data_IF_611140020610
#
_entry.id   IF_611140020610
#
_cell.length_a   1.000
_cell.length_b   1.000
_cell.length_c   1.000
_cell.angle_alpha   90.00
_cell.angle_beta   90.00
_cell.angle_gamma   90.00
#
_symmetry.space_group_name_H-M   'P 1'
#
loop_
_entity.id
_entity.type
_entity.pdbx_description
1 polymer ?
#
# COMPACT_ATOMS: atom_id res chain seq x y z
N UNK A 1 -8.84 9.79 14.52
CA UNK A 1 -8.50 9.33 12.76
C UNK A 1 -8.24 8.06 12.52
N UNK A 2 -8.77 7.78 11.43
CA UNK A 2 -8.70 6.67 11.09
C UNK A 2 -7.97 6.08 9.49
N UNK A 3 -6.87 5.33 9.62
CA UNK A 3 -6.37 5.16 8.76
C UNK A 3 -6.90 3.65 7.17
N UNK A 4 -7.19 4.12 6.55
CA UNK A 4 -7.15 2.96 5.53
C UNK A 4 -6.07 2.96 4.86
N UNK A 5 -5.57 1.50 5.40
CA UNK A 5 -3.96 0.98 4.63
C UNK A 5 -4.24 0.35 3.71
N UNK A 6 -3.60 0.02 2.01
CA UNK A 6 -3.76 -0.50 1.53
C UNK A 6 -2.44 -1.64 0.90
N UNK A 7 -2.19 -2.84 1.08
CA UNK A 7 -0.53 -3.53 1.44
C UNK A 7 -1.39 -5.02 0.11
N UNK A 8 -0.07 -5.24 -0.60
CA UNK A 8 -0.67 -6.34 -1.27
C UNK A 8 -0.24 -7.43 0.03
N UNK A 9 0.82 -7.39 0.77
CA UNK A 9 1.21 -8.67 1.51
C UNK A 9 1.04 -7.95 2.91
N UNK A 10 0.71 -9.01 4.09
CA UNK A 10 0.73 -8.78 5.37
C UNK A 10 0.57 -9.87 6.23
N UNK A 11 0.90 -10.41 7.18
CA UNK A 11 1.64 -11.47 7.97
C UNK A 11 0.12 -12.19 7.93
N UNK A 12 0.28 -13.76 7.40
CA UNK A 12 1.45 -14.29 7.64
C UNK A 12 1.94 -14.41 6.12
N UNK A 13 1.12 -13.77 5.36
CA UNK A 13 1.76 -13.59 3.70
C UNK A 13 2.83 -13.03 3.36
N UNK A 14 4.01 -13.30 3.66
CA UNK A 14 5.58 -12.44 3.69
C UNK A 14 6.11 -13.01 2.67
N UNK A 15 6.30 -11.99 1.50
CA UNK A 15 6.83 -12.08 0.70
C UNK A 15 8.45 -11.40 0.60
N UNK A 16 8.30 -9.94 1.55
CA UNK A 16 9.12 -9.47 1.26
C UNK A 16 8.89 -8.66 2.20
N UNK A 17 10.10 -7.15 2.51
CA UNK A 17 10.10 -5.83 3.58
C UNK A 17 8.48 -5.53 4.10
N UNK A 18 7.86 -5.58 2.98
CA UNK A 18 6.52 -4.61 2.84
C UNK A 18 5.82 -5.59 4.07
N UNK A 19 5.25 -6.81 3.86
CA UNK A 19 4.37 -7.17 5.20
C UNK A 19 5.16 -6.21 6.77
N UNK A 20 6.01 -6.57 7.11
CA UNK A 20 6.67 -6.41 8.46
C UNK A 20 6.71 -5.24 8.43
N UNK A 21 7.00 -3.91 7.68
CA UNK A 21 6.74 -2.79 8.10
C UNK A 21 5.68 -2.35 7.52
N UNK A 22 4.34 -2.64 6.98
CA UNK A 22 2.82 -2.41 7.33
C UNK A 22 2.35 -2.77 8.16
N UNK A 23 2.55 -3.81 8.65
CA UNK A 23 2.22 -4.53 9.78
C UNK A 23 2.93 -3.92 11.12
N UNK A 24 4.17 -3.18 11.26
CA UNK A 24 5.30 -2.73 12.63
C UNK A 24 4.37 -1.07 12.51
N UNK A 25 4.10 -0.43 11.33
CA UNK A 25 3.98 1.00 11.06
C UNK A 25 2.22 1.33 11.42
N UNK A 26 1.58 0.07 11.23
CA UNK A 26 0.33 -0.45 11.82
C UNK A 26 -0.31 -0.35 13.14
N UNK A 27 0.43 -1.27 13.47
CA UNK A 27 0.95 -1.08 15.47
C UNK A 27 1.12 0.07 16.06
N UNK A 28 2.05 0.62 15.69
CA UNK A 28 2.87 1.90 15.88
C UNK A 28 1.48 3.00 15.88
N UNK A 29 1.33 3.39 14.98
CA UNK A 29 0.29 4.03 14.80
C UNK A 29 -1.19 4.03 15.24
N UNK A 30 -1.40 2.78 16.07
CA UNK A 30 -2.64 1.81 17.01
C UNK A 30 -2.14 2.59 18.26
N UNK A 31 -0.75 1.99 18.37
CA UNK A 31 -0.06 2.55 19.74
C UNK A 31 -0.63 4.31 20.04
N UNK A 32 -0.62 4.98 18.67
CA UNK A 32 -0.24 6.23 19.00
C UNK A 32 -2.00 6.64 19.21
N UNK A 33 -2.99 5.98 19.13
CA UNK A 33 -4.11 5.97 19.62
C UNK A 33 -4.97 6.29 18.04
N UNK A 34 -4.80 5.77 16.96
CA UNK A 34 -5.15 6.12 15.93
C UNK A 34 -6.08 4.48 15.65
N UNK A 35 -7.62 4.77 14.82
CA UNK A 35 -7.84 3.79 14.10
C UNK A 35 -6.90 3.08 12.74
N UNK A 36 -6.88 2.02 12.97
CA UNK A 36 -6.02 1.17 11.46
C UNK A 36 -6.58 0.32 10.74
N UNK A 37 -7.59 0.33 9.28
CA UNK A 37 -7.70 -0.98 8.51
C UNK A 37 -6.61 -0.72 7.47
N UNK A 38 -6.12 -2.29 7.49
CA UNK A 38 -5.54 -2.64 6.86
C UNK A 38 -6.40 -3.68 5.57
N UNK A 39 -6.02 -3.26 4.39
CA UNK A 39 -6.99 -4.37 3.64
C UNK A 39 -5.60 -4.98 2.92
N UNK A 40 -5.72 -5.88 2.55
CA UNK A 40 -4.53 -7.03 2.21
C UNK A 40 -5.01 -8.05 1.43
N UNK A 41 -4.19 -8.73 0.63
CA UNK A 41 -4.12 -9.88 0.14
C UNK A 41 -4.33 -11.00 0.77
N UNK A 42 -5.14 -12.13 1.09
CA UNK A 42 -5.75 -12.98 1.94
C UNK A 42 -4.75 -14.72 1.59
N UNK A 43 -3.99 -15.56 2.27
CA UNK A 43 -3.89 -16.74 2.20
C UNK A 43 -5.33 -17.52 2.35
N UNK A 44 -5.15 -18.95 1.67
CA UNK A 44 -6.83 -19.57 2.00
C UNK A 44 -7.06 -20.11 3.47
N UNK A 45 -5.50 -19.95 4.20
CA UNK A 45 -5.57 -20.50 5.50
C UNK A 45 -5.86 -19.27 6.83
N UNK A 46 -5.61 -17.91 6.26
CA UNK A 46 -5.87 -16.94 7.68
C UNK A 46 -7.36 -16.34 7.86
N UNK A 47 -7.89 -15.98 9.14
CA UNK A 47 -9.04 -15.51 8.96
C UNK A 47 -9.28 -14.55 7.94
N UNK A 48 -10.52 -14.12 7.24
CA UNK A 48 -10.80 -13.02 6.54
C UNK A 48 -10.97 -11.75 7.20
N UNK A 49 -11.04 -11.66 8.54
CA UNK A 49 -11.07 -10.85 9.16
C UNK A 49 -10.45 -10.88 10.30
N UNK A 50 -9.39 -9.79 11.10
CA UNK A 50 -8.62 -9.67 12.43
C UNK A 50 -9.04 -8.74 12.83
N UNK A 51 -8.72 -8.68 14.25
CA UNK A 51 -8.89 -7.53 15.26
C UNK A 51 -7.92 -7.52 15.86
N UNK A 52 -6.73 -6.62 15.92
CA UNK A 52 -5.64 -6.50 17.19
C UNK A 52 -5.84 -5.19 17.82
N UNK A 53 -6.46 -4.75 18.79
CA UNK A 53 -6.79 -3.65 19.47
C UNK A 53 -7.31 -2.31 17.88
N UNK A 54 -7.11 -1.62 18.48
CA UNK A 54 -6.99 -0.29 17.10
C UNK A 54 -7.22 -0.48 15.85
N UNK A 55 -6.03 -2.03 15.22
CA UNK A 55 -5.92 -2.42 14.04
C UNK A 55 -7.11 -3.65 13.43
N UNK A 56 -7.23 -3.23 12.28
CA UNK A 56 -8.75 -4.06 11.97
C UNK A 56 -8.23 -4.47 10.42
N UNK A 57 -7.88 -6.03 10.48
CA UNK A 57 -7.33 -6.31 9.04
C UNK A 57 -8.25 -6.99 8.46
N UNK A 58 -8.29 -6.80 7.27
CA UNK A 58 -9.32 -7.69 6.00
C UNK A 58 -8.41 -7.70 4.90
N UNK A 59 -8.27 -9.45 5.01
CA UNK A 59 -7.81 -10.24 4.07
C UNK A 59 -8.81 -10.89 2.96
N UNK A 60 -8.51 -9.61 1.76
CA UNK A 60 -9.39 -9.87 0.61
C UNK A 60 -9.45 -11.13 -0.58
N UNK A 61 -9.75 -11.84 -1.26
CA UNK A 61 -9.20 -12.85 -1.88
C UNK A 61 -9.87 -12.80 -3.44
N UNK A 62 -8.83 -13.11 -4.12
CA UNK A 62 -9.35 -13.54 -5.64
C UNK A 62 -10.56 -14.80 -5.38
N UNK A 63 -11.75 -14.65 -6.17
CA UNK A 63 -12.30 -15.85 -6.45
C UNK A 63 -12.74 -16.16 -7.58
N UNK A 64 -11.52 -15.87 -8.42
CA UNK A 64 -10.84 -16.45 -9.95
C UNK A 64 -10.70 -17.70 -9.71
N UNK A 65 -11.03 -18.78 -9.99
CA UNK A 65 -10.81 -20.60 -10.07
C UNK A 65 -9.20 -20.57 -10.93
N UNK A 66 -8.88 -19.72 -12.11
CA UNK A 66 -7.50 -19.42 -12.61
C UNK A 66 -6.79 -18.60 -12.31
N UNK A 67 -5.30 -18.86 -12.43
CA UNK A 67 -4.45 -17.94 -12.40
C UNK A 67 -4.33 -16.78 -13.68
N UNK A 68 -3.95 -15.67 -13.18
CA UNK A 68 -3.58 -14.45 -13.88
C UNK A 68 -2.25 -14.41 -13.85
N UNK A 69 -1.73 -13.03 -15.00
CA UNK A 69 -0.60 -12.53 -15.51
C UNK A 69 -0.66 -11.91 -14.27
N UNK A 70 0.71 -10.94 -13.83
CA UNK A 70 1.08 -10.19 -12.75
C UNK A 70 -0.17 -8.89 -12.75
N UNK A 71 -0.57 -8.24 -13.64
CA UNK A 71 -1.25 -7.40 -14.18
C UNK A 71 -2.81 -7.53 -13.90
N UNK A 72 -2.91 -8.66 -14.35
CA UNK A 72 -4.27 -9.13 -13.88
C UNK A 72 -4.69 -9.77 -12.29
N UNK A 73 -3.98 -10.08 -11.89
CA UNK A 73 -3.60 -10.15 -10.22
C UNK A 73 -3.83 -8.87 -9.54
N UNK A 74 -2.76 -8.48 -9.73
CA UNK A 74 -2.71 -6.51 -9.37
C UNK A 74 -4.33 -6.09 -9.57
N UNK A 75 -5.17 -6.06 -10.84
CA UNK A 75 -6.20 -5.70 -10.97
C UNK A 75 -7.24 -6.11 -10.28
N UNK A 76 -7.26 -7.86 -10.03
CA UNK A 76 -8.42 -8.11 -9.08
C UNK A 76 -8.08 -8.16 -7.80
N UNK A 77 -6.96 -8.29 -7.73
CA UNK A 77 -6.59 -7.62 -6.06
C UNK A 77 -7.33 -5.81 -5.76
N UNK A 78 -6.77 -5.79 -6.43
CA UNK A 78 -7.73 -3.65 -6.52
C UNK A 78 -8.97 -3.61 -6.54
N UNK A 79 -9.63 -4.68 -7.69
CA UNK A 79 -11.07 -4.54 -7.15
C UNK A 79 -11.71 -5.06 -6.14
N UNK A 80 -10.95 -6.03 -5.66
CA UNK A 80 -11.61 -7.16 -4.32
C UNK A 80 -11.05 -5.88 -2.92
N UNK A 81 -9.86 -4.76 -3.04
CA UNK A 81 -10.06 -4.07 -2.19
C UNK A 81 -11.07 -2.77 -2.30
N UNK A 82 -11.19 -2.29 -3.41
CA UNK A 82 -12.53 -1.29 -3.41
C UNK A 82 -13.43 -1.40 -3.15
N UNK A 83 -14.13 -3.05 -3.43
CA UNK A 83 -15.47 -3.22 -2.86
C UNK A 83 -15.40 -3.23 -1.23
N UNK A 84 -14.06 -3.96 -1.06
CA UNK A 84 -14.09 -4.24 0.56
C UNK A 84 -13.76 -2.79 1.35
N UNK A 85 -13.61 -1.66 0.93
CA UNK A 85 -13.41 -0.30 1.35
C UNK A 85 -14.68 0.47 1.39
N UNK A 86 -15.62 0.65 0.13
CA UNK A 86 -16.82 0.83 -0.42
C UNK A 86 -17.59 0.14 1.00
N UNK A 87 -18.25 -0.79 0.91
CA UNK A 87 -18.62 -2.30 1.68
C UNK A 87 -18.52 -1.37 3.09
N UNK A 88 -17.55 -1.29 3.52
CA UNK A 88 -17.04 -0.73 5.14
C UNK A 88 -17.53 0.41 4.93
N UNK A 89 -17.35 1.61 4.72
CA UNK A 89 -17.02 3.00 4.06
C UNK A 89 -19.16 2.91 4.20
N UNK A 90 -20.09 2.18 3.20
CA UNK A 90 -21.28 1.99 3.02
C UNK A 90 -21.72 1.46 4.95
N UNK A 91 -21.30 1.02 5.12
CA UNK A 91 -21.55 0.34 6.79
C UNK A 91 -21.35 1.20 7.81
N UNK A 92 -21.04 2.60 7.53
CA UNK A 92 -20.53 3.44 8.55
C UNK A 92 -19.30 3.72 8.64
N UNK A 93 -18.59 3.08 8.24
CA UNK A 93 -17.02 2.94 8.88
C UNK A 93 -16.46 4.49 8.17
N UNK A 94 -15.97 5.33 8.95
CA UNK A 94 -15.68 7.07 8.40
C UNK A 94 -13.72 7.11 7.92
N UNK A 95 -13.89 6.60 7.06
CA UNK A 95 -11.89 6.83 7.13
C UNK A 95 -11.57 8.38 6.49
N UNK A 96 -10.30 8.35 7.32
CA UNK A 96 -10.04 9.83 7.23
C UNK A 96 -8.31 10.35 6.44
N UNK A 97 -7.62 9.12 6.00
CA UNK A 97 -6.89 9.09 4.58
C UNK A 97 -6.30 7.57 4.03
N UNK A 98 -6.36 7.52 3.49
CA UNK A 98 -6.05 6.14 2.33
C UNK A 98 -4.33 6.56 2.46
N UNK A 99 -3.90 4.96 2.66
CA UNK A 99 -2.20 4.92 2.38
C UNK A 99 -1.77 3.88 1.73
N UNK A 100 -1.72 4.03 0.44
CA UNK A 100 -1.28 3.06 -0.62
C UNK A 100 0.35 2.45 -0.06
N UNK A 101 0.87 1.04 -0.31
CA UNK A 101 1.82 0.96 -0.52
C UNK A 101 2.57 0.17 -1.57
N UNK A 102 3.42 0.80 -2.75
CA UNK A 102 3.49 0.20 -3.55
C UNK A 102 2.53 0.51 -5.01
N UNK A 103 2.77 0.52 -6.20
CA UNK A 103 2.13 0.44 -7.46
C UNK A 103 1.08 -0.51 -7.48
N UNK A 104 1.06 -1.78 -6.77
CA UNK A 104 0.57 -2.90 -6.56
C UNK A 104 -1.06 -2.74 -6.05
N UNK A 105 -1.26 -1.45 -5.70
CA UNK A 105 -2.55 -0.99 -4.73
C UNK A 105 -3.26 0.54 -5.26
N UNK A 106 -2.25 0.89 -6.55
CA UNK A 106 -2.22 2.53 -6.62
C UNK A 106 -3.82 1.93 -7.64
N UNK A 107 -4.77 1.35 -7.77
CA UNK A 107 -5.83 1.98 -8.86
C UNK A 107 -7.25 1.50 -7.77
N UNK A 108 -6.62 0.74 -6.59
CA UNK A 108 -7.55 0.62 -5.51
C UNK A 108 -7.90 2.16 -5.04
N UNK A 109 -6.00 2.55 -4.54
CA UNK A 109 -6.39 3.77 -3.89
C UNK A 109 -6.75 5.05 -4.44
N UNK A 110 -6.47 5.40 -5.47
CA UNK A 110 -6.63 6.28 -6.79
C UNK A 110 -8.54 6.46 -6.33
N UNK A 111 -9.29 5.22 -6.53
CA UNK A 111 -10.24 4.87 -6.48
C UNK A 111 -10.96 5.45 -5.34
N UNK A 112 -10.49 5.43 -4.21
CA UNK A 112 -10.72 5.59 -2.96
C UNK A 112 -10.57 6.84 -2.52
N UNK A 113 -9.50 7.32 -3.12
CA UNK A 113 -9.22 8.97 -3.22
C UNK A 113 -10.36 9.81 -3.49
N UNK A 114 -10.88 9.43 -4.54
CA UNK A 114 -11.59 10.02 -5.74
C UNK A 114 -13.28 9.91 -5.21
N UNK A 115 -13.57 8.76 -4.61
CA UNK A 115 -14.97 8.07 -4.44
C UNK A 115 -15.14 8.46 -3.08
N UNK A 116 -14.26 8.77 -2.28
CA UNK A 116 -14.76 8.98 -0.86
C UNK A 116 -14.09 10.65 -0.61
N UNK A 117 -13.61 11.19 -0.94
CA UNK A 117 -13.25 12.64 -0.90
C UNK A 117 -11.79 12.41 0.28
N UNK A 118 -10.52 11.64 -0.03
CA UNK A 118 -10.17 11.50 1.03
C UNK A 118 -8.30 11.66 0.44
N UNK A 119 -7.81 12.36 1.52
CA UNK A 119 -6.01 12.39 1.06
C UNK A 119 -5.60 11.08 0.62
N UNK A 120 -4.77 11.11 -0.42
CA UNK A 120 -3.79 9.73 -0.27
C UNK A 120 -2.46 10.18 0.31
N UNK A 121 -1.51 9.16 0.82
CA UNK A 121 -0.61 8.80 1.09
C UNK A 121 0.11 8.20 0.20
N UNK A 122 1.23 7.52 -0.25
CA UNK A 122 1.91 6.84 -0.71
C UNK A 122 3.03 6.31 -0.44
N UNK A 123 3.26 5.46 0.30
CA UNK A 123 5.03 4.96 0.39
C UNK A 123 5.46 4.02 -1.14
N UNK A 124 6.72 4.54 -1.26
CA UNK A 124 7.33 4.03 -2.46
C UNK A 124 8.48 3.09 -1.59
N UNK A 125 8.86 1.77 -1.79
CA UNK A 125 9.99 0.84 -1.14
C UNK A 125 10.87 0.71 -2.23
N UNK A 126 10.26 0.61 -3.29
CA UNK A 126 11.15 0.08 -4.63
C UNK A 126 10.59 0.71 -5.78
N UNK A 127 10.80 1.25 -6.42
CA UNK A 127 10.46 1.08 -8.01
C UNK A 127 11.27 0.35 -8.95
N UNK A 128 10.35 -0.20 -10.11
CA UNK A 128 10.98 -0.75 -10.88
C UNK A 128 12.12 -0.33 -12.07
N UNK A 129 11.93 0.76 -12.05
CA UNK A 129 13.35 1.78 -12.76
C UNK A 129 14.72 0.73 -11.56
N UNK A 130 14.59 1.14 -10.63
CA UNK A 130 16.17 0.87 -9.82
C UNK A 130 16.04 -0.72 -9.49
N UNK A 131 14.87 -1.64 -9.61
CA UNK A 131 15.27 -2.73 -9.29
C UNK A 131 15.86 -3.60 -10.47
N UNK A 132 15.42 -2.78 -11.67
CA UNK A 132 16.39 -3.49 -12.84
C UNK A 132 17.17 -2.59 -13.58
N UNK A 133 17.29 -1.63 -13.05
CA UNK A 133 18.38 -0.71 -13.28
C UNK A 133 18.47 0.08 -15.31
N UNK A 134 17.12 0.22 -14.92
CA UNK A 134 16.36 1.27 -16.22
C UNK A 134 15.15 -0.03 -16.59
N UNK A 135 14.52 0.37 -17.55
CA UNK A 135 12.92 -0.18 -17.80
C UNK A 135 13.42 -0.89 -19.40
N UNK A 136 13.55 -2.23 -19.53
CA UNK A 136 13.80 -3.23 -20.76
C UNK A 136 12.53 -3.67 -21.50
N UNK A 137 11.71 -3.98 -20.83
CA UNK A 137 10.50 -4.54 -21.58
C UNK A 137 9.37 -3.63 -21.65
N UNK A 138 8.01 -4.05 -21.97
CA UNK A 138 6.78 -3.37 -21.96
C UNK A 138 5.98 -3.86 -20.41
N UNK A 139 6.32 -4.75 -19.86
CA UNK A 139 5.74 -4.82 -18.26
C UNK A 139 6.47 -3.80 -17.53
N UNK A 140 7.95 -3.97 -17.63
CA UNK A 140 8.30 -3.04 -16.75
C UNK A 140 8.20 -1.37 -17.10
N UNK A 141 7.98 -0.94 -18.21
CA UNK A 141 7.41 0.23 -18.74
C UNK A 141 5.98 0.44 -17.65
N UNK A 142 4.87 -0.45 -18.03
CA UNK A 142 3.68 -0.33 -17.61
C UNK A 142 3.11 0.14 -16.27
N UNK A 143 4.62 -0.87 -15.02
CA UNK A 143 4.90 -1.00 -13.46
C UNK A 143 5.47 0.59 -13.22
N UNK A 144 6.30 0.76 -13.96
CA UNK A 144 6.92 2.26 -13.98
C UNK A 144 5.95 3.07 -13.89
N UNK A 145 4.82 3.36 -15.30
CA UNK A 145 4.06 4.05 -15.49
C UNK A 145 3.11 4.32 -14.24
N UNK A 146 2.59 3.42 -13.52
CA UNK A 146 1.99 3.09 -12.41
C UNK A 146 2.56 3.57 -11.24
N UNK A 147 3.78 3.34 -11.09
CA UNK A 147 4.50 4.09 -10.20
C UNK A 147 4.21 5.86 -9.61
N UNK A 148 4.71 5.99 -11.52
CA UNK A 148 4.82 7.51 -11.45
C UNK A 148 3.25 7.91 -11.47
N UNK A 149 2.51 7.62 -11.74
CA UNK A 149 0.99 7.67 -11.74
C UNK A 149 0.55 7.83 -10.01
N UNK A 150 1.12 6.87 -9.20
CA UNK A 150 0.50 6.74 -7.85
C UNK A 150 0.79 7.89 -7.20
N UNK A 151 2.42 8.31 -7.45
CA UNK A 151 3.17 9.20 -6.96
C UNK A 151 2.10 10.88 -7.40
N UNK A 152 1.94 11.18 -8.60
CA UNK A 152 1.05 11.87 -8.97
C UNK A 152 0.10 12.01 -7.66
N UNK A 153 -0.83 11.02 -7.94
CA UNK A 153 -2.15 11.17 -7.45
C UNK A 153 -1.70 11.49 -5.78
N UNK A 154 -0.58 10.78 -4.70
CA UNK A 154 -0.74 11.20 -3.96
C UNK A 154 -0.37 12.79 -3.42
N UNK A 155 -1.04 12.87 -2.77
CA UNK A 155 -0.67 13.60 -1.80
C UNK A 155 0.53 14.63 -0.59
N UNK A 156 1.05 13.30 -0.63
CA UNK A 156 2.20 12.56 0.26
C UNK A 156 2.53 11.54 -0.39
N UNK A 157 4.27 11.52 -0.50
CA UNK A 157 4.77 10.42 -0.76
C UNK A 157 6.20 10.10 0.10
N UNK A 158 6.11 8.92 0.69
CA UNK A 158 7.22 8.93 1.60
C UNK A 158 8.10 7.80 0.88
N UNK A 159 9.17 7.75 1.19
CA UNK A 159 10.06 7.02 0.81
C UNK A 159 11.43 7.18 1.76
N UNK A 160 11.82 5.58 2.14
CA UNK A 160 12.43 5.16 3.30
C UNK A 160 14.04 5.69 3.20
N UNK A 161 14.47 6.11 2.20
CA UNK A 161 16.00 5.90 2.15
C UNK A 161 16.42 7.38 1.05
N UNK A 162 17.43 7.97 1.77
CA UNK A 162 18.26 9.14 0.56
C UNK A 162 18.22 8.83 -0.87
N UNK A 163 18.56 7.61 -1.05
CA UNK A 163 18.56 6.66 -2.42
C UNK A 163 17.31 6.78 -3.22
N UNK A 164 15.73 6.89 -2.64
CA UNK A 164 15.03 6.23 -2.85
C UNK A 164 14.25 7.91 -2.88
N UNK A 165 15.00 8.26 -2.59
CA UNK A 165 14.02 9.74 -2.54
C UNK A 165 14.71 10.63 -3.89
N UNK A 166 16.06 10.16 -3.86
CA UNK A 166 16.59 11.26 -4.97
C UNK A 166 16.21 10.23 -6.57
N UNK A 167 16.35 8.72 -6.50
CA UNK A 167 15.41 8.22 -7.56
C UNK A 167 13.85 8.79 -8.16
N UNK A 168 13.17 8.80 -7.10
CA UNK A 168 12.04 9.58 -7.22
C UNK A 168 12.13 10.75 -7.81
N UNK A 169 13.19 11.70 -7.42
CA UNK A 169 12.79 13.09 -8.14
C UNK A 169 13.50 12.76 -9.62
N UNK A 170 14.45 12.13 -9.81
CA UNK A 170 14.89 12.11 -10.91
C UNK A 170 14.79 11.25 -12.11
N UNK A 171 13.62 9.92 -11.22
CA UNK A 171 12.80 9.32 -12.26
C UNK A 171 11.35 9.49 -12.69
N UNK A 172 10.48 9.92 -11.26
CA UNK A 172 9.35 10.68 -11.63
C UNK A 172 9.18 12.12 -11.39
N UNK A 173 10.19 12.56 -11.36
CA UNK A 173 9.86 13.90 -10.73
C UNK A 173 9.01 14.52 -9.62
N UNK A 174 9.14 13.83 -8.73
CA UNK A 174 8.27 14.62 -7.95
C UNK A 174 8.54 15.56 -7.32
N UNK A 175 7.73 16.41 -7.14
CA UNK A 175 8.20 17.68 -6.38
C UNK A 175 8.27 17.63 -5.03
N UNK A 176 9.39 18.11 -4.58
CA UNK A 176 10.26 18.38 -3.21
C UNK A 176 8.82 18.52 -2.15
N UNK A 177 7.86 19.15 -1.75
CA UNK A 177 7.05 19.59 -1.62
C UNK A 177 6.03 18.17 -1.14
N UNK A 178 6.21 17.51 -2.01
CA UNK A 178 5.29 16.07 -1.77
C UNK A 178 5.94 14.89 -0.97
N UNK A 179 7.27 14.97 -1.33
CA UNK A 179 8.35 14.00 -0.34
C UNK A 179 8.70 14.13 0.76
N UNK A 180 8.71 13.15 1.88
CA UNK A 180 9.09 12.37 2.77
C UNK A 180 9.90 11.73 2.83
N UNK A 181 10.92 11.78 3.73
CA UNK A 181 11.58 11.29 4.02
C UNK A 181 11.60 10.49 5.50
N UNK A 182 11.30 9.13 5.48
CA UNK A 182 10.93 8.74 6.61
C UNK A 182 11.81 7.09 6.77
N UNK A 183 12.48 7.00 7.37
CA UNK A 183 13.65 5.93 7.25
C UNK A 183 12.28 4.89 8.23
N UNK A 184 12.56 3.25 7.72
CA UNK A 184 12.06 2.57 8.14
C UNK A 184 12.30 2.20 9.87
N UNK A 185 12.05 2.18 10.67
CA UNK A 185 12.09 1.94 12.05
C UNK A 185 12.23 0.07 12.13
N UNK A 186 13.15 -0.29 13.60
CA UNK A 186 12.88 -1.42 14.49
C UNK A 186 12.55 -1.48 15.51
N UNK A 187 12.15 -2.44 16.28
CA UNK A 187 11.77 -2.78 17.50
C UNK A 187 13.01 -3.49 18.09
N UNK A 188 14.35 -2.41 19.11
CA UNK A 188 15.25 -2.82 19.65
C UNK A 188 15.10 -4.48 20.47
N UNK A 189 14.12 -4.73 21.03
CA UNK A 189 13.89 -5.87 21.27
C UNK A 189 13.75 -6.90 20.61
N UNK A 190 13.24 -6.85 19.16
CA UNK A 190 13.42 -8.26 18.28
C UNK A 190 15.30 -8.31 18.04
N UNK A 191 15.68 -7.53 18.32
CA UNK A 191 17.46 -8.16 18.10
C UNK A 191 17.94 -8.32 19.79
N UNK A 192 17.41 -8.31 20.61
CA UNK A 192 17.60 -8.01 21.98
C UNK A 192 18.01 -10.10 22.25
#
# INVERSE_FOLDING_TARGET
MHVLMLSWEFPPVVVGGIARHVQDLSLALTRQGLEVTVLTAGPGEAPPVEKLGGLTIHRVRSENPRPLDLVGEVMQLNLNMLQRALGLAAGGRRFTLVHAHDWVTAYAAKALKHGLDLPLFATVHATEWGRNNGLHNDLQRYISDVEWWLCYEAWRVICCSHYMREELRRVFQVPEDKLRLIPNGVYPEDFA
#
